data_IF_870621681877
#
_entry.id   IF_870621681877
#
_cell.length_a   1.000
_cell.length_b   1.000
_cell.length_c   1.000
_cell.angle_alpha   90.00
_cell.angle_beta   90.00
_cell.angle_gamma   90.00
#
_symmetry.space_group_name_H-M   'P 1'
#
loop_
_entity.id
_entity.type
_entity.pdbx_description
1 polymer ?
#
# COMPACT_ATOMS: atom_id res chain seq x y z
N UNK A 1 -33.49 -25.37 -55.53
CA UNK A 1 -32.70 -23.93 -55.85
C UNK A 1 -33.16 -23.25 -54.38
N UNK A 2 -32.98 -23.66 -52.81
CA UNK A 2 -32.27 -23.18 -52.59
C UNK A 2 -31.32 -21.62 -52.50
N UNK A 3 -32.13 -21.06 -51.70
CA UNK A 3 -31.65 -19.94 -51.34
C UNK A 3 -31.03 -19.82 -49.56
N UNK A 4 -29.99 -19.81 -49.33
CA UNK A 4 -29.32 -20.16 -48.07
C UNK A 4 -28.73 -18.40 -47.60
N UNK A 5 -30.05 -18.19 -46.83
CA UNK A 5 -29.41 -17.03 -45.68
C UNK A 5 -28.90 -17.46 -44.07
N UNK A 6 -27.62 -16.93 -44.68
CA UNK A 6 -26.26 -16.66 -43.88
C UNK A 6 -26.41 -15.93 -43.07
N UNK A 7 -26.94 -15.65 -41.88
CA UNK A 7 -26.73 -14.87 -40.98
C UNK A 7 -25.38 -14.54 -40.50
N UNK A 8 -24.53 -13.61 -40.22
CA UNK A 8 -23.05 -13.56 -40.07
C UNK A 8 -23.20 -12.71 -38.68
N UNK A 9 -23.15 -13.69 -37.84
CA UNK A 9 -23.08 -13.25 -36.50
C UNK A 9 -21.58 -12.94 -36.38
N UNK A 10 -21.06 -11.48 -36.00
CA UNK A 10 -19.99 -11.38 -35.93
C UNK A 10 -19.64 -11.36 -34.19
N UNK A 11 -19.48 -12.49 -33.77
CA UNK A 11 -18.57 -12.80 -32.71
C UNK A 11 -17.60 -11.61 -32.51
N UNK A 12 -18.30 -10.49 -31.83
CA UNK A 12 -16.79 -10.06 -31.01
C UNK A 12 -16.70 -10.14 -29.99
N UNK A 13 -15.85 -11.82 -30.25
CA UNK A 13 -14.91 -11.92 -28.83
C UNK A 13 -14.54 -10.52 -28.17
N UNK A 14 -14.32 -9.90 -26.91
CA UNK A 14 -14.14 -9.14 -26.26
C UNK A 14 -12.72 -9.93 -25.45
N UNK A 15 -11.66 -9.57 -26.55
CA UNK A 15 -10.59 -9.95 -25.82
C UNK A 15 -10.49 -9.08 -24.58
N UNK A 16 -10.48 -9.11 -23.71
CA UNK A 16 -10.17 -7.84 -22.46
C UNK A 16 -8.85 -7.91 -22.15
N UNK A 17 -8.18 -7.16 -23.12
CA UNK A 17 -6.81 -6.77 -23.34
C UNK A 17 -6.28 -7.03 -21.97
N UNK A 18 -5.71 -7.43 -21.50
CA UNK A 18 -4.84 -7.30 -20.04
C UNK A 18 -4.24 -5.43 -19.94
N UNK A 19 -4.77 -4.62 -19.75
CA UNK A 19 -4.50 -2.79 -19.72
C UNK A 19 -2.85 -3.43 -19.56
N UNK A 20 -2.21 -3.27 -20.43
CA UNK A 20 -0.34 -3.28 -19.98
C UNK A 20 -0.52 -1.77 -18.18
N UNK A 21 -0.13 -2.19 -17.27
CA UNK A 21 0.92 -1.60 -16.38
C UNK A 21 1.51 -0.75 -16.45
N UNK A 22 1.84 0.18 -17.09
CA UNK A 22 2.71 1.21 -18.07
C UNK A 22 4.16 0.53 -17.27
N UNK A 23 4.60 0.64 -16.19
CA UNK A 23 5.62 -0.01 -15.66
C UNK A 23 5.69 -1.63 -16.10
N UNK A 24 5.42 -2.46 -16.41
CA UNK A 24 5.41 -3.94 -16.46
C UNK A 24 6.46 -4.50 -15.69
N UNK A 25 6.65 -4.25 -14.57
CA UNK A 25 7.63 -4.50 -13.51
C UNK A 25 9.06 -3.70 -13.73
N UNK A 26 8.91 -3.01 -14.67
CA UNK A 26 10.57 -2.26 -15.30
C UNK A 26 10.40 -1.27 -15.26
N UNK A 27 11.21 -0.10 -16.12
CA UNK A 27 11.19 1.12 -17.24
C UNK A 27 9.93 0.92 -17.43
N UNK A 28 9.03 2.26 -17.78
CA UNK A 28 8.31 2.42 -18.53
C UNK A 28 8.69 3.22 -19.92
N UNK A 29 8.00 3.32 -20.61
CA UNK A 29 7.50 4.57 -21.55
C UNK A 29 8.54 5.58 -21.14
N UNK A 30 9.45 6.24 -21.29
CA UNK A 30 10.03 6.91 -20.67
C UNK A 30 9.84 8.47 -20.62
N UNK A 31 9.03 9.08 -21.40
CA UNK A 31 8.70 9.70 -22.40
C UNK A 31 6.95 9.51 -21.38
N UNK A 32 6.54 8.92 -20.29
CA UNK A 32 5.51 9.11 -19.90
C UNK A 32 5.56 9.80 -18.53
N UNK A 33 6.93 9.64 -17.96
CA UNK A 33 7.47 10.63 -16.78
C UNK A 33 8.45 11.95 -16.85
N UNK A 34 9.29 11.46 -18.30
CA UNK A 34 10.16 13.03 -18.38
C UNK A 34 9.83 13.49 -20.13
N UNK A 35 10.15 14.76 -19.90
CA UNK A 35 10.36 15.66 -21.24
C UNK A 35 11.42 16.26 -21.79
N UNK A 36 12.26 16.44 -22.64
CA UNK A 36 13.09 16.72 -23.21
C UNK A 36 13.40 17.90 -23.50
N UNK A 37 12.21 18.50 -24.11
CA UNK A 37 11.98 19.80 -24.14
C UNK A 37 11.10 20.97 -23.73
N UNK A 38 10.28 20.20 -22.92
CA UNK A 38 8.69 20.12 -22.65
C UNK A 38 7.82 21.14 -23.51
N UNK A 39 7.78 20.46 -24.89
CA UNK A 39 6.82 20.65 -26.38
C UNK A 39 6.80 19.48 -26.47
N UNK A 40 5.14 19.47 -27.10
CA UNK A 40 4.69 18.47 -27.80
C UNK A 40 4.22 19.16 -29.66
N UNK A 41 4.62 18.41 -30.69
CA UNK A 41 4.57 18.34 -31.71
C UNK A 41 2.89 18.95 -32.18
N UNK A 42 1.98 18.64 -31.28
CA UNK A 42 0.59 18.69 -31.53
C UNK A 42 0.37 20.68 -31.33
N UNK A 43 0.39 21.61 -32.27
CA UNK A 43 -0.04 22.81 -33.03
C UNK A 43 0.10 24.01 -31.72
N UNK A 44 1.04 24.77 -32.30
CA UNK A 44 1.45 25.94 -31.97
C UNK A 44 2.23 25.99 -30.65
N UNK A 45 3.23 25.73 -30.46
CA UNK A 45 4.46 26.21 -29.25
C UNK A 45 3.86 26.04 -28.08
N UNK A 46 2.84 25.43 -27.41
CA UNK A 46 2.49 25.39 -26.83
C UNK A 46 3.13 24.63 -25.47
N UNK A 47 3.48 25.01 -24.70
CA UNK A 47 3.66 24.38 -23.34
C UNK A 47 3.53 22.77 -23.39
N UNK A 48 4.06 21.57 -22.89
CA UNK A 48 3.41 20.06 -22.34
C UNK A 48 2.14 20.20 -21.80
N UNK A 49 1.28 20.47 -22.41
CA UNK A 49 -0.47 20.60 -21.78
C UNK A 49 -0.32 19.16 -20.62
N UNK A 50 0.58 18.02 -21.09
CA UNK A 50 0.56 16.82 -20.10
C UNK A 50 1.43 16.92 -19.19
N UNK A 51 0.06 17.98 -17.89
CA UNK A 51 0.57 17.63 -16.97
C UNK A 51 1.62 17.91 -16.10
N UNK A 52 2.37 18.97 -15.05
CA UNK A 52 3.25 18.89 -14.54
C UNK A 52 3.37 20.63 -13.95
N UNK A 53 2.58 21.63 -14.31
CA UNK A 53 2.78 22.48 -13.72
C UNK A 53 4.34 23.24 -14.09
N UNK A 54 5.33 22.95 -14.93
CA UNK A 54 6.10 23.67 -15.50
C UNK A 54 5.63 24.11 -16.62
N UNK A 55 5.25 26.00 -16.63
CA UNK A 55 4.66 26.18 -17.72
C UNK A 55 5.61 27.13 -18.94
N UNK A 56 7.06 26.85 -18.48
CA UNK A 56 7.83 27.48 -19.38
C UNK A 56 8.69 26.13 -20.93
N UNK A 57 7.95 26.47 -21.85
CA UNK A 57 8.58 25.40 -22.83
C UNK A 57 10.10 25.67 -23.39
N UNK A 58 9.85 24.85 -24.13
CA UNK A 58 11.71 24.73 -23.95
C UNK A 58 12.31 24.25 -22.43
N UNK A 59 12.04 23.94 -21.76
CA UNK A 59 12.67 23.90 -20.28
C UNK A 59 11.80 22.63 -19.46
N UNK A 60 12.36 21.88 -19.01
CA UNK A 60 11.91 20.89 -18.30
C UNK A 60 11.94 20.86 -16.98
N UNK A 61 12.07 20.49 -15.82
CA UNK A 61 11.85 20.50 -14.57
C UNK A 61 13.16 19.41 -14.34
N UNK A 62 14.12 19.67 -12.59
CA UNK A 62 14.95 18.42 -12.15
C UNK A 62 14.74 17.66 -13.04
N UNK A 63 15.76 16.68 -13.39
CA UNK A 63 16.32 14.91 -14.36
C UNK A 63 15.53 15.01 -15.15
N UNK A 64 14.62 16.26 -15.85
CA UNK A 64 14.33 16.31 -17.14
C UNK A 64 12.33 15.82 -16.87
N UNK A 65 12.12 15.74 -15.23
CA UNK A 65 10.75 15.09 -15.48
C UNK A 65 9.72 16.36 -15.62
N UNK A 66 8.25 15.52 -15.85
CA UNK A 66 7.33 16.34 -16.51
C UNK A 66 6.64 17.32 -15.33
N UNK A 67 6.74 16.56 -14.13
CA UNK A 67 6.61 17.25 -12.82
C UNK A 67 6.97 17.88 -12.54
N UNK A 68 6.90 18.89 -11.35
CA UNK A 68 7.61 20.24 -10.62
C UNK A 68 8.63 19.36 -9.91
N UNK A 69 8.56 18.09 -9.28
CA UNK A 69 9.95 17.18 -8.41
C UNK A 69 9.32 16.03 -8.75
N UNK A 70 9.77 14.72 -8.08
CA UNK A 70 9.71 13.58 -8.16
C UNK A 70 8.24 12.91 -8.10
N UNK A 71 7.66 13.60 -7.35
CA UNK A 71 6.23 12.79 -6.41
C UNK A 71 5.28 13.51 -7.24
N UNK A 72 5.36 15.13 -7.82
CA UNK A 72 4.49 15.50 -8.64
C UNK A 72 4.77 15.09 -9.87
N UNK A 73 5.70 13.72 -10.86
CA UNK A 73 5.52 13.48 -11.61
C UNK A 73 4.51 12.09 -12.11
N UNK A 74 4.85 11.28 -10.57
CA UNK A 74 4.08 10.29 -10.53
C UNK A 74 2.30 10.66 -10.22
N UNK A 75 2.27 11.35 -9.25
CA UNK A 75 0.74 12.09 -9.33
C UNK A 75 0.15 12.48 -10.53
N UNK A 76 0.98 12.74 -11.95
CA UNK A 76 0.07 13.00 -12.79
C UNK A 76 -0.77 12.20 -13.39
N UNK A 77 -0.64 10.77 -12.94
CA UNK A 77 -1.46 9.56 -13.31
C UNK A 77 -2.12 9.15 -11.51
N UNK A 78 -1.35 9.05 -10.91
CA UNK A 78 -1.94 8.35 -9.61
C UNK A 78 -2.81 9.00 -8.63
N UNK A 79 -2.99 10.24 -8.54
CA UNK A 79 -3.29 11.49 -7.81
C UNK A 79 -4.36 12.72 -8.71
N UNK A 80 -4.91 11.08 -9.71
CA UNK A 80 -6.26 12.52 -10.49
C UNK A 80 -7.45 11.95 -9.87
N UNK A 81 -8.29 12.74 -9.54
CA UNK A 81 -10.06 12.52 -9.45
C UNK A 81 -10.34 11.13 -9.20
N UNK A 82 -11.11 10.54 -8.76
CA UNK A 82 -11.79 9.13 -8.65
C UNK A 82 -11.16 7.68 -8.36
N UNK A 83 -12.10 6.66 -8.79
CA UNK A 83 -11.74 5.74 -8.45
C UNK A 83 -10.83 4.98 -9.78
N UNK A 84 -9.74 4.66 -9.31
CA UNK A 84 -8.12 3.82 -10.11
C UNK A 84 -8.10 2.79 -9.84
N UNK A 85 -7.74 1.52 -10.55
CA UNK A 85 -7.45 0.57 -9.97
C UNK A 85 -5.97 1.00 -9.25
N UNK A 86 -4.99 2.19 -9.74
CA UNK A 86 -4.01 2.27 -8.94
C UNK A 86 -3.58 3.92 -8.53
N UNK A 87 -4.87 4.49 -8.50
CA UNK A 87 -4.84 5.52 -7.61
C UNK A 87 -4.67 5.88 -6.12
N UNK A 88 -3.35 6.27 -5.69
CA UNK A 88 -3.11 5.92 -4.16
C UNK A 88 -3.58 7.92 -3.54
N UNK A 89 -4.00 8.45 -4.14
CA UNK A 89 -4.45 9.77 -3.87
C UNK A 89 -5.51 10.52 -4.47
N UNK A 90 -6.40 10.31 -3.81
CA UNK A 90 -8.05 11.39 -3.73
C UNK A 90 -7.57 12.96 -3.62
N UNK A 91 -7.36 13.54 -4.97
CA UNK A 91 -7.05 15.09 -4.51
C UNK A 91 -8.23 16.08 -4.31
N UNK A 92 -9.44 15.54 -4.09
CA UNK A 92 -10.62 15.89 -3.87
C UNK A 92 -10.65 15.58 -2.13
N UNK A 93 -10.26 14.83 -1.22
CA UNK A 93 -9.98 14.58 -0.41
C UNK A 93 -9.15 15.87 0.47
N UNK A 94 -8.22 16.27 -0.22
CA UNK A 94 -7.56 17.49 0.33
C UNK A 94 -8.35 18.72 0.88
N UNK A 95 -9.12 19.41 0.47
CA UNK A 95 -9.93 20.12 1.43
C UNK A 95 -11.17 19.72 2.09
N UNK A 96 -11.51 18.66 2.01
CA UNK A 96 -12.97 17.79 2.45
C UNK A 96 -12.55 17.92 4.20
N UNK A 97 -14.09 18.19 4.52
CA UNK A 97 -13.90 18.54 6.14
C UNK A 97 -14.61 17.44 6.65
N UNK A 98 -14.33 16.95 7.66
CA UNK A 98 -15.14 16.09 8.65
C UNK A 98 -16.71 15.69 8.08
N UNK A 99 -17.48 16.74 7.48
CA UNK A 99 -18.66 16.22 7.02
C UNK A 99 -18.90 15.70 5.18
N UNK A 100 -17.46 15.83 4.71
CA UNK A 100 -17.16 15.52 3.18
C UNK A 100 -16.82 14.26 2.84
N UNK A 101 -16.00 14.21 4.12
CA UNK A 101 -14.58 13.20 3.74
C UNK A 101 -15.02 12.00 3.13
N UNK A 102 -16.11 11.36 4.29
CA UNK A 102 -16.51 10.11 3.85
C UNK A 102 -17.04 9.87 2.53
N UNK A 103 -17.90 10.27 2.22
CA UNK A 103 -18.78 10.21 1.04
C UNK A 103 -17.60 10.38 -0.45
N UNK A 104 -16.25 11.52 -0.03
CA UNK A 104 -15.68 11.40 -1.09
C UNK A 104 -14.36 10.42 -1.26
N UNK A 105 -13.82 9.67 -0.23
CA UNK A 105 -12.62 8.90 -0.25
C UNK A 105 -13.68 7.82 -0.89
N UNK A 106 -12.63 7.40 -2.22
CA UNK A 106 -13.07 6.21 -3.27
C UNK A 106 -11.98 4.96 -3.57
N UNK A 107 -10.75 5.82 -2.58
CA UNK A 107 -9.30 4.48 -2.77
C UNK A 107 -9.45 4.19 -1.30
N UNK A 108 -9.07 2.75 -1.62
CA UNK A 108 -8.88 1.69 -0.59
C UNK A 108 -7.90 0.91 -0.89
N UNK A 109 -6.64 1.24 -1.29
CA UNK A 109 -5.32 0.75 -1.47
C UNK A 109 -5.08 0.16 -0.49
N UNK A 110 -3.89 -1.30 -0.64
CA UNK A 110 -3.53 -1.74 0.79
C UNK A 110 -2.25 -1.07 1.42
N UNK A 111 -2.19 -0.24 0.62
CA UNK A 111 -1.16 1.23 1.35
C UNK A 111 -1.39 2.49 1.83
N UNK A 112 -2.82 2.64 1.89
CA UNK A 112 -3.96 3.48 1.89
C UNK A 112 -3.53 4.77 0.54
N UNK A 113 -4.23 5.80 1.28
CA UNK A 113 -4.56 6.97 0.48
C UNK A 113 -3.68 8.66 0.85
N UNK A 114 -3.44 8.97 0.38
CA UNK A 114 -2.17 10.41 1.05
C UNK A 114 -3.15 10.99 1.23
N UNK A 115 -4.27 11.20 1.17
CA UNK A 115 -5.21 12.69 1.41
C UNK A 115 -4.98 12.70 2.91
N UNK A 116 -5.01 11.45 3.40
CA UNK A 116 -4.92 11.62 5.15
C UNK A 116 -3.86 12.54 5.40
N UNK A 117 -2.88 12.49 4.78
CA UNK A 117 -1.66 13.10 5.61
C UNK A 117 -1.77 14.42 5.01
N UNK A 118 -2.36 14.40 3.42
CA UNK A 118 -2.56 15.75 3.33
C UNK A 118 -3.33 16.77 3.12
N UNK A 119 -4.34 16.08 4.14
CA UNK A 119 -6.07 17.16 3.79
C UNK A 119 -5.57 17.94 5.47
N UNK A 120 -6.34 19.79 4.09
CA UNK A 120 -5.90 20.54 4.73
C UNK A 120 -7.86 20.81 5.88
N UNK A 121 -8.86 20.30 4.76
CA UNK A 121 -10.26 20.59 5.67
C UNK A 121 -10.24 19.97 7.14
N UNK A 122 -9.50 19.35 7.59
CA UNK A 122 -9.59 19.39 9.14
C UNK A 122 -8.73 20.40 9.98
N UNK A 123 -8.44 21.26 9.42
CA UNK A 123 -7.74 22.52 10.16
C UNK A 123 -6.09 22.02 11.34
N UNK A 124 -6.41 22.45 12.53
CA UNK A 124 -6.07 22.12 13.27
C UNK A 124 -5.95 20.39 13.57
N UNK A 125 -6.72 19.76 13.61
CA UNK A 125 -7.16 18.61 13.59
C UNK A 125 -5.61 17.51 12.95
N UNK A 126 -5.58 18.15 11.39
CA UNK A 126 -4.53 17.52 11.06
C UNK A 126 -2.98 17.27 11.53
N UNK A 127 -2.37 17.03 12.26
CA UNK A 127 -1.44 17.06 12.81
C UNK A 127 0.09 16.57 12.02
N UNK A 128 -0.36 16.18 10.70
CA UNK A 128 0.22 15.74 9.87
C UNK A 128 1.17 14.31 10.42
N UNK A 129 0.45 13.38 11.14
CA UNK A 129 0.50 12.01 12.16
C UNK A 129 0.27 10.59 11.18
N UNK A 130 -0.52 11.34 9.69
CA UNK A 130 -1.26 9.93 9.42
C UNK A 130 -0.85 9.37 8.27
N UNK A 131 0.44 9.94 7.92
CA UNK A 131 0.94 9.08 6.97
C UNK A 131 2.60 9.65 6.85
N UNK A 132 4.03 8.89 5.84
CA UNK A 132 4.80 9.17 5.39
C UNK A 132 4.49 10.71 3.95
N UNK A 133 4.83 11.94 4.71
CA UNK A 133 4.91 13.87 3.94
C UNK A 133 5.54 13.10 2.90
N UNK A 134 5.37 12.51 1.70
CA UNK A 134 5.73 12.85 0.47
C UNK A 134 5.82 14.28 -0.18
N UNK A 135 6.82 14.95 -0.55
CA UNK A 135 6.66 16.45 -1.31
C UNK A 135 6.07 16.09 -2.45
N UNK A 136 5.38 16.57 -3.16
CA UNK A 136 4.62 17.22 -4.04
C UNK A 136 4.30 18.29 -4.38
N UNK A 137 4.89 19.43 -4.65
CA UNK A 137 5.24 20.93 -5.20
C UNK A 137 3.71 21.27 -6.19
N UNK A 138 3.26 20.37 -6.87
CA UNK A 138 2.45 20.99 -8.01
C UNK A 138 0.78 20.22 -7.05
N UNK A 139 1.00 19.63 -5.52
CA UNK A 139 -0.36 18.71 -5.48
C UNK A 139 -0.54 19.26 -3.48
N UNK A 140 -1.60 20.13 -3.46
CA UNK A 140 -1.73 21.06 -2.18
C UNK A 140 -1.68 20.13 -1.18
N UNK A 141 -1.13 20.04 0.08
CA UNK A 141 -0.93 19.54 1.27
C UNK A 141 -0.14 18.25 1.00
N UNK A 142 0.36 18.32 0.22
CA UNK A 142 1.80 17.41 0.01
C UNK A 142 3.14 17.79 0.14
N UNK A 143 3.12 18.49 1.64
CA UNK A 143 4.61 19.19 1.99
C UNK A 143 5.70 18.46 2.76
N UNK A 144 6.67 18.67 3.00
CA UNK A 144 7.71 17.91 3.68
C UNK A 144 7.09 17.89 4.90
N UNK A 145 7.61 16.91 5.48
CA UNK A 145 7.71 16.55 7.40
C UNK A 145 8.40 17.88 7.74
N UNK A 146 7.87 18.52 8.92
CA UNK A 146 8.85 19.08 9.56
C UNK A 146 9.86 18.42 10.37
N UNK A 147 10.05 16.81 10.89
CA UNK A 147 11.03 16.57 11.62
C UNK A 147 12.20 16.21 10.34
N UNK A 148 13.57 16.64 11.11
CA UNK A 148 14.70 16.78 10.25
C UNK A 148 15.29 15.40 9.76
N UNK A 149 14.61 14.16 10.59
CA UNK A 149 15.15 12.95 9.97
C UNK A 149 13.92 11.76 10.12
N UNK A 150 13.88 10.47 10.02
CA UNK A 150 12.83 9.53 10.14
C UNK A 150 13.42 9.16 11.90
N UNK A 151 11.95 8.90 12.25
CA UNK A 151 12.25 8.55 13.81
C UNK A 151 12.83 7.09 13.77
N UNK A 152 14.04 7.02 14.90
CA UNK A 152 14.83 6.11 15.40
C UNK A 152 15.52 5.28 14.67
N UNK A 153 16.14 6.60 13.37
CA UNK A 153 17.23 6.76 12.39
C UNK A 153 18.55 6.94 13.12
N UNK A 154 18.56 7.61 14.06
CA UNK A 154 19.95 8.23 14.62
C UNK A 154 21.12 7.84 14.88
N UNK A 155 21.48 6.78 14.10
CA UNK A 155 22.69 7.12 13.30
C UNK A 155 22.54 8.22 12.29
N UNK A 156 23.91 8.84 12.00
CA UNK A 156 24.21 9.43 11.00
C UNK A 156 23.95 8.68 9.59
N UNK A 157 23.15 10.04 8.68
CA UNK A 157 22.76 9.02 7.01
C UNK A 157 21.36 8.75 7.62
N UNK A 158 20.69 9.62 8.14
CA UNK A 158 18.80 9.15 7.72
C UNK A 158 18.02 9.97 6.89
N UNK A 159 17.30 9.02 6.35
CA UNK A 159 16.11 9.66 5.04
C UNK A 159 15.61 11.26 5.91
N UNK A 160 16.35 12.15 5.06
CA UNK A 160 15.56 13.80 5.48
C UNK A 160 14.01 13.55 4.64
N UNK A 161 13.35 14.14 6.08
CA UNK A 161 11.83 14.07 5.75
C UNK A 161 11.96 15.95 4.44
N UNK A 162 12.61 16.58 4.54
CA UNK A 162 12.59 17.40 3.51
C UNK A 162 12.96 17.52 1.87
N UNK A 163 13.50 15.98 2.02
CA UNK A 163 13.75 15.55 1.20
C UNK A 163 13.33 14.26 0.41
N UNK A 164 12.03 13.64 1.33
CA UNK A 164 11.37 12.48 0.96
C UNK A 164 10.38 12.90 -0.26
N UNK A 165 10.25 11.41 -1.17
CA UNK A 165 9.10 11.68 -2.22
C UNK A 165 9.17 10.27 -2.73
N UNK A 166 8.15 10.11 -3.82
CA UNK A 166 7.63 8.90 -4.18
C UNK A 166 9.02 7.82 -4.89
N UNK A 167 10.10 8.47 -4.77
CA UNK A 167 10.63 7.68 -5.57
C UNK A 167 12.17 7.22 -3.87
N UNK A 168 11.76 7.67 -2.92
CA UNK A 168 12.22 7.75 -1.85
C UNK A 168 12.29 6.38 -1.47
N UNK A 169 11.32 5.76 -1.76
CA UNK A 169 10.63 3.95 -1.71
C UNK A 169 11.15 3.48 -3.00
N UNK A 170 10.42 4.03 -4.27
CA UNK A 170 9.86 3.21 -5.43
C UNK A 170 11.38 3.85 -6.17
N UNK A 171 12.19 2.25 -6.91
CA UNK A 171 12.48 2.51 -7.64
C UNK A 171 12.00 3.06 -8.97
N UNK A 172 11.92 3.98 -9.70
CA UNK A 172 10.93 4.59 -10.92
C UNK A 172 11.38 3.72 -12.55
N UNK A 173 12.73 2.89 -12.41
CA UNK A 173 13.72 1.64 -13.47
C UNK A 173 13.17 0.54 -13.03
N UNK A 174 12.98 0.48 -11.86
CA UNK A 174 13.53 -1.03 -11.12
C UNK A 174 14.69 -1.87 -11.84
N UNK A 175 15.70 -1.81 -11.23
CA UNK A 175 17.37 -2.23 -11.05
C UNK A 175 17.37 -3.96 -10.73
N UNK A 176 15.76 -3.93 -9.59
CA UNK A 176 16.11 -5.43 -9.24
C UNK A 176 14.81 -6.07 -9.88
N UNK A 177 15.65 -7.78 -9.93
CA UNK A 177 14.83 -8.68 -11.28
C UNK A 177 14.87 -9.88 -10.13
N UNK A 178 14.02 -10.56 -10.59
CA UNK A 178 12.84 -12.10 -9.93
C UNK A 178 12.98 -12.88 -10.85
N UNK A 179 13.69 -14.09 -10.65
CA UNK A 179 13.43 -15.36 -11.24
C UNK A 179 11.67 -15.89 -11.00
N UNK A 180 10.79 -16.52 -11.37
CA UNK A 180 9.68 -17.00 -11.58
C UNK A 180 9.86 -17.46 -9.88
N UNK A 181 10.29 -17.89 -9.35
CA UNK A 181 10.61 -18.74 -7.94
C UNK A 181 10.60 -17.43 -6.70
N UNK A 182 10.73 -16.10 -7.61
CA UNK A 182 11.21 -15.27 -7.02
C UNK A 182 12.27 -14.80 -6.13
N UNK A 183 13.06 -15.95 -6.49
CA UNK A 183 14.37 -15.17 -5.77
C UNK A 183 15.46 -14.11 -6.73
N UNK A 184 16.07 -13.46 -6.70
CA UNK A 184 16.80 -12.24 -7.07
C UNK A 184 17.97 -12.63 -8.36
N UNK A 185 17.38 -12.25 -9.15
CA UNK A 185 18.63 -12.17 -10.64
C UNK A 185 18.95 -11.08 -11.20
N UNK A 186 20.05 -11.35 -12.00
CA UNK A 186 21.01 -10.39 -12.74
C UNK A 186 20.23 -10.71 -14.03
N UNK A 187 21.02 -9.36 -15.21
CA UNK A 187 21.41 -9.75 -16.27
C UNK A 187 20.13 -9.73 -17.31
N UNK A 188 18.93 -10.44 -16.93
CA UNK A 188 17.86 -10.88 -17.48
C UNK A 188 16.69 -9.39 -17.80
N UNK A 189 16.59 -9.44 -18.96
CA UNK A 189 15.64 -8.28 -19.21
C UNK A 189 14.54 -8.45 -18.06
N UNK A 190 13.09 -7.61 -18.11
CA UNK A 190 12.12 -7.57 -17.72
C UNK A 190 11.07 -7.87 -18.10
N UNK A 191 9.91 -9.09 -18.23
CA UNK A 191 9.27 -8.91 -18.90
C UNK A 191 7.40 -8.62 -18.07
N UNK A 192 7.34 -8.64 -16.77
CA UNK A 192 6.49 -8.82 -16.04
C UNK A 192 6.57 -8.49 -15.29
N UNK A 193 5.30 -7.41 -14.02
CA UNK A 193 5.12 -7.07 -13.01
C UNK A 193 5.75 -8.10 -11.52
N UNK A 194 6.43 -8.12 -10.99
CA UNK A 194 6.43 -8.77 -9.60
C UNK A 194 5.23 -8.51 -8.66
N UNK A 195 4.28 -7.77 -9.15
CA UNK A 195 3.54 -7.66 -7.40
C UNK A 195 2.00 -8.29 -7.91
N UNK A 196 2.11 -8.78 -8.78
CA UNK A 196 0.51 -9.54 -9.55
C UNK A 196 0.53 -11.24 -9.48
N UNK A 197 -0.08 -11.66 -9.05
CA UNK A 197 -0.38 -13.29 -9.89
C UNK A 197 0.25 -13.11 -11.41
N UNK A 198 0.89 -13.82 -11.49
CA UNK A 198 1.39 -14.33 -13.37
C UNK A 198 0.53 -15.36 -14.08
N UNK A 199 -0.07 -16.68 -13.66
CA UNK A 199 -0.71 -17.36 -13.65
C UNK A 199 -0.58 -18.14 -14.57
N UNK A 200 1.18 -18.30 -14.89
CA UNK A 200 1.56 -19.14 -15.55
C UNK A 200 3.42 -18.97 -15.49
N UNK A 201 4.36 -19.42 -16.28
CA UNK A 201 5.65 -19.27 -16.06
C UNK A 201 6.13 -17.78 -16.87
N UNK A 202 7.19 -17.24 -16.53
CA UNK A 202 7.40 -15.98 -17.23
C UNK A 202 8.10 -16.79 -18.48
N UNK A 203 8.25 -16.05 -19.50
CA UNK A 203 8.70 -16.24 -21.13
C UNK A 203 10.75 -16.72 -20.74
N UNK A 204 11.16 -17.42 -21.20
CA UNK A 204 12.41 -18.12 -21.31
C UNK A 204 13.14 -17.08 -21.34
N UNK A 205 14.52 -16.86 -20.58
CA UNK A 205 15.08 -16.11 -20.96
C UNK A 205 15.02 -14.61 -20.10
N UNK A 206 13.55 -13.86 -19.29
CA UNK A 206 12.94 -13.30 -18.94
C UNK A 206 13.02 -13.44 -17.10
N UNK A 207 13.08 -12.07 -16.90
CA UNK A 207 12.90 -11.86 -15.04
C UNK A 207 11.39 -10.79 -15.09
N UNK A 208 10.90 -11.04 -13.92
CA UNK A 208 9.60 -10.09 -13.34
C UNK A 208 10.54 -9.01 -12.45
N UNK A 209 10.11 -8.01 -12.50
CA UNK A 209 10.51 -6.88 -11.72
C UNK A 209 10.36 -7.05 -10.26
N UNK A 210 10.91 -5.96 -8.87
CA UNK A 210 9.93 -6.14 -8.14
C UNK A 210 8.69 -5.91 -7.34
N UNK A 211 8.29 -6.27 -6.50
CA UNK A 211 6.72 -6.02 -5.87
C UNK A 211 6.65 -4.40 -5.73
N UNK A 212 6.02 -3.92 -6.33
CA UNK A 212 5.58 -2.36 -6.41
C UNK A 212 6.93 -1.57 -6.68
N UNK A 213 7.83 -2.09 -7.61
CA UNK A 213 9.12 -1.34 -7.68
C UNK A 213 9.53 -0.91 -6.54
N UNK A 214 9.63 -1.76 -5.58
CA UNK A 214 10.09 -1.18 -4.43
C UNK A 214 11.87 -1.14 -4.60
N UNK A 215 12.59 -0.10 -4.14
CA UNK A 215 13.79 0.24 -4.05
C UNK A 215 15.01 -1.46 -3.38
N UNK A 216 15.65 -1.49 -4.38
CA UNK A 216 16.30 -2.52 -3.73
C UNK A 216 18.07 -2.35 -3.33
N UNK A 217 18.61 -3.10 -3.38
CA UNK A 217 20.21 -3.13 -2.91
C UNK A 217 21.35 -2.72 -3.32
N UNK A 218 21.79 -1.00 -3.34
CA UNK A 218 22.03 -0.46 -3.68
C UNK A 218 21.44 1.31 -4.48
N UNK A 219 20.23 0.67 -4.26
CA UNK A 219 19.50 2.02 -4.38
C UNK A 219 19.48 2.83 -3.26
N UNK A 220 19.70 4.12 -4.48
CA UNK A 220 19.99 5.97 -3.88
C UNK A 220 19.29 6.61 -5.18
N UNK A 221 18.37 7.21 -4.83
CA UNK A 221 17.88 8.22 -5.69
C UNK A 221 18.55 9.40 -5.75
N UNK A 222 19.10 9.84 -6.63
CA UNK A 222 20.25 10.87 -7.20
C UNK A 222 19.78 12.56 -6.65
N UNK A 223 18.38 12.78 -6.78
CA UNK A 223 17.85 13.86 -6.15
C UNK A 223 18.22 13.66 -4.38
N UNK A 224 18.84 12.47 -3.81
CA UNK A 224 18.58 12.63 -2.35
C UNK A 224 20.18 11.58 -2.45
N UNK A 225 21.07 12.21 -2.75
CA UNK A 225 22.71 11.66 -2.71
C UNK A 225 23.40 11.18 -1.55
N UNK A 226 22.58 12.08 -0.22
CA UNK A 226 23.02 12.24 0.90
C UNK A 226 22.45 11.24 1.62
N UNK A 227 21.25 10.76 1.12
CA UNK A 227 20.83 9.23 1.95
C UNK A 227 21.32 8.15 2.04
N UNK A 228 20.89 7.07 2.50
CA UNK A 228 21.92 5.79 2.17
C UNK A 228 21.30 5.09 1.70
N UNK A 229 22.11 4.22 0.78
CA UNK A 229 21.69 3.44 -0.12
C UNK A 229 20.73 2.10 0.29
N UNK A 230 19.85 1.31 -0.23
CA UNK A 230 19.46 0.15 0.25
C UNK A 230 20.20 -0.88 0.75
N UNK A 231 20.75 -1.62 1.92
CA UNK A 231 21.14 -2.42 1.81
C UNK A 231 20.38 -4.12 1.80
N UNK A 232 18.82 -3.65 1.59
CA UNK A 232 18.61 -4.98 1.72
C UNK A 232 17.79 -5.25 0.26
N UNK A 233 17.28 -6.26 -0.07
CA UNK A 233 16.43 -6.54 -1.11
C UNK A 233 15.00 -6.39 -0.97
N UNK A 234 14.37 -5.51 -1.99
CA UNK A 234 13.26 -5.87 -1.75
C UNK A 234 12.36 -7.11 -1.13
N UNK A 235 11.42 -6.34 -0.76
CA UNK A 235 10.65 -7.70 -0.21
C UNK A 235 9.69 -8.38 -0.81
N UNK A 236 9.44 -9.55 -0.41
CA UNK A 236 8.77 -10.72 -1.64
C UNK A 236 6.78 -10.59 -0.68
N UNK A 237 6.58 -10.33 -1.88
CA UNK A 237 4.74 -9.81 -1.59
C UNK A 237 4.04 -10.59 -2.95
N UNK A 238 3.28 -10.59 -2.62
CA UNK A 238 2.15 -10.68 -3.79
C UNK A 238 0.41 -9.81 -3.63
N UNK A 239 0.32 -9.20 -4.20
CA UNK A 239 -0.69 -8.67 -4.08
C UNK A 239 -1.90 -8.71 -5.47
N UNK A 240 -3.77 -9.15 -4.95
CA UNK A 240 -4.53 -9.33 -6.05
C UNK A 240 -4.26 -8.10 -7.14
N UNK A 241 -4.75 -8.81 -8.27
CA UNK A 241 -4.83 -7.55 -9.31
C UNK A 241 -5.77 -6.25 -9.14
N UNK A 242 -6.86 -6.66 -9.02
CA UNK A 242 -8.06 -5.76 -7.78
C UNK A 242 -7.76 -5.55 -6.32
N UNK A 243 -6.92 -4.69 -6.00
CA UNK A 243 -6.33 -4.59 -5.03
C UNK A 243 -7.13 -2.91 -4.28
N UNK A 244 -7.28 -2.54 -5.45
CA UNK A 244 -8.08 -0.72 -4.67
C UNK A 244 -9.08 -1.07 -4.31
N UNK A 245 -9.94 -1.93 -3.60
CA UNK A 245 -11.85 -2.05 -3.62
C UNK A 245 -12.00 -1.54 -1.95
N UNK A 246 -13.20 -1.37 -2.13
CA UNK A 246 -14.16 -1.20 -0.91
C UNK A 246 -14.61 -2.38 -0.86
N UNK A 247 -15.03 -2.70 0.56
CA UNK A 247 -15.43 -3.66 0.85
C UNK A 247 -16.30 -4.13 2.14
N UNK A 248 -17.42 -3.04 1.78
CA UNK A 248 -18.46 -2.26 1.80
C UNK A 248 -19.88 -3.72 2.20
N UNK A 249 -19.92 -4.18 1.14
CA UNK A 249 -20.76 -5.40 0.47
C UNK A 249 -20.10 -6.97 0.37
N UNK A 250 -19.04 -7.03 0.68
CA UNK A 250 -17.98 -8.20 0.15
C UNK A 250 -17.64 -9.02 1.61
N UNK A 251 -17.17 -8.05 2.39
CA UNK A 251 -16.64 -8.97 3.63
C UNK A 251 -17.60 -10.04 4.63
N UNK A 252 -17.24 -11.13 4.52
CA UNK A 252 -18.24 -11.63 5.87
C UNK A 252 -17.29 -12.27 6.84
N UNK A 253 -17.83 -11.28 7.90
CA UNK A 253 -17.19 -11.79 9.27
C UNK A 253 -17.49 -13.21 9.61
N UNK A 254 -17.82 -13.92 9.22
CA UNK A 254 -17.32 -15.46 9.89
C UNK A 254 -16.70 -16.18 9.21
N UNK A 255 -17.21 -16.28 7.39
CA UNK A 255 -15.67 -17.22 6.85
C UNK A 255 -14.42 -16.12 6.95
N UNK A 256 -14.12 -15.14 6.74
CA UNK A 256 -13.36 -13.91 6.42
C UNK A 256 -12.99 -13.98 4.86
N UNK A 257 -14.54 -13.99 3.92
CA UNK A 257 -14.51 -14.16 2.55
C UNK A 257 -14.26 -12.44 2.66
N UNK A 258 -14.02 -11.96 1.07
CA UNK A 258 -14.14 -10.84 0.63
C UNK A 258 -13.63 -9.55 1.25
N UNK A 259 -12.36 -9.90 1.50
CA UNK A 259 -11.43 -8.65 1.38
C UNK A 259 -10.13 -8.53 0.35
N UNK A 260 -9.69 -7.52 0.62
CA UNK A 260 -8.62 -7.40 -0.44
C UNK A 260 -7.37 -8.29 0.49
N UNK A 261 -6.41 -8.91 0.01
CA UNK A 261 -5.46 -10.16 0.31
C UNK A 261 -4.28 -9.84 0.05
N UNK A 262 -3.17 -9.37 0.56
CA UNK A 262 -1.71 -9.05 0.42
C UNK A 262 -1.12 -9.78 0.79
N UNK A 263 -0.52 -11.25 0.28
CA UNK A 263 0.23 -12.13 0.43
C UNK A 263 1.74 -11.69 1.08
N UNK A 264 1.74 -11.77 1.80
CA UNK A 264 3.57 -11.38 2.17
C UNK A 264 4.14 -12.31 2.64
N UNK A 265 4.94 -12.19 1.92
CA UNK A 265 6.10 -13.63 2.11
C UNK A 265 7.44 -13.31 2.93
N UNK A 266 7.91 -12.43 2.38
CA UNK A 266 9.52 -12.22 3.66
C UNK A 266 10.35 -10.41 3.39
N UNK A 267 11.03 -9.92 3.90
CA UNK A 267 11.47 -9.07 4.21
C UNK A 267 10.79 -7.46 4.24
N UNK A 268 9.36 -7.67 4.51
CA UNK A 268 8.72 -6.66 4.59
C UNK A 268 9.49 -5.56 6.00
N UNK A 269 9.70 -6.23 6.95
CA UNK A 269 10.29 -5.23 8.09
C UNK A 269 11.63 -4.92 7.39
N UNK A 270 12.15 -5.60 7.29
CA UNK A 270 14.08 -5.39 7.32
C UNK A 270 13.79 -4.22 5.58
N UNK A 271 13.39 -4.21 5.14
CA UNK A 271 12.83 -3.21 4.00
C UNK A 271 12.84 -1.56 4.56
N UNK A 272 11.84 -1.77 5.49
CA UNK A 272 11.23 -0.62 6.41
C UNK A 272 12.33 -0.22 7.45
N UNK A 273 13.19 -1.20 7.72
CA UNK A 273 14.51 -0.78 8.78
C UNK A 273 15.69 -0.04 8.13
N UNK A 274 15.62 -0.12 6.57
CA UNK A 274 16.91 0.48 5.69
C UNK A 274 16.60 2.39 6.38
N UNK A 275 15.37 2.68 6.42
CA UNK A 275 14.88 3.94 6.67
C UNK A 275 14.67 4.31 8.64
N UNK A 276 14.34 2.96 9.24
CA UNK A 276 13.89 2.99 10.73
C UNK A 276 15.11 2.16 11.30
N UNK A 277 15.80 2.20 11.47
CA UNK A 277 16.90 0.94 12.00
C UNK A 277 16.75 0.83 13.41
N UNK A 278 16.24 1.92 14.26
CA UNK A 278 16.01 1.96 15.18
C UNK A 278 14.72 1.59 15.91
N UNK A 279 13.38 1.24 14.85
CA UNK A 279 12.50 0.72 15.37
C UNK A 279 12.27 -0.82 14.66
N UNK A 280 13.25 -1.52 14.29
CA UNK A 280 13.46 -2.85 13.60
C UNK A 280 13.95 -3.27 14.68
N UNK A 281 12.98 -4.65 14.95
CA UNK A 281 13.29 -5.68 16.17
C UNK A 281 13.12 -7.32 16.18
N UNK A 282 13.95 -8.12 15.90
CA UNK A 282 13.66 -9.43 15.41
C UNK A 282 13.55 -10.47 16.90
N UNK A 283 13.99 -9.82 17.47
CA UNK A 283 13.92 -10.26 19.31
C UNK A 283 12.12 -10.80 19.89
N UNK A 284 11.49 -12.17 20.11
CA UNK A 284 10.74 -12.07 20.56
C UNK A 284 10.43 -12.67 21.93
N UNK A 285 11.61 -12.66 22.65
CA UNK A 285 12.08 -13.16 24.30
C UNK A 285 11.34 -12.14 25.22
N UNK A 286 10.39 -12.84 26.11
CA UNK A 286 9.97 -11.88 26.74
C UNK A 286 10.66 -11.25 27.73
N UNK A 287 10.77 -10.55 28.77
CA UNK A 287 11.60 -9.74 29.53
C UNK A 287 12.65 -9.13 29.13
N UNK A 288 13.21 -9.47 27.54
CA UNK A 288 14.25 -8.60 27.00
C UNK A 288 14.13 -7.13 25.94
N UNK A 289 12.64 -7.64 25.73
CA UNK A 289 12.33 -6.74 24.96
C UNK A 289 11.40 -5.27 25.75
N UNK A 290 12.62 -3.87 24.55
CA UNK A 290 11.41 -3.32 24.69
C UNK A 290 10.90 -2.40 23.70
N UNK A 291 10.62 -3.25 22.81
CA UNK A 291 9.84 -2.86 21.50
C UNK A 291 9.62 -4.04 20.63
N UNK A 292 7.91 -3.13 20.34
CA UNK A 292 7.10 -4.67 19.47
C UNK A 292 8.28 -5.87 18.64
N UNK A 293 8.09 -7.47 18.65
CA UNK A 293 8.63 -7.77 17.41
C UNK A 293 8.12 -7.38 16.37
N UNK A 294 9.09 -6.94 15.01
CA UNK A 294 8.68 -7.08 13.75
C UNK A 294 9.83 -7.49 12.82
N UNK A 295 9.54 -8.63 11.94
CA UNK A 295 11.20 -8.94 11.09
C UNK A 295 10.95 -10.68 10.82
N UNK A 296 12.22 -10.62 10.01
CA UNK A 296 11.87 -12.57 9.64
C UNK A 296 11.76 -13.39 10.61
N UNK A 297 12.96 -12.81 11.83
CA UNK A 297 13.38 -13.75 12.86
C UNK A 297 12.00 -13.53 14.15
N UNK A 298 10.89 -12.72 13.84
CA UNK A 298 9.92 -12.19 15.04
C UNK A 298 8.77 -12.83 14.99
N UNK A 299 9.04 -14.40 14.68
CA UNK A 299 7.74 -15.01 14.46
C UNK A 299 6.95 -15.83 15.54
N UNK A 300 5.45 -16.16 15.77
CA UNK A 300 4.72 -16.70 15.96
C UNK A 300 4.46 -17.38 17.30
N UNK A 301 4.39 -17.28 18.49
CA UNK A 301 4.67 -18.45 19.03
C UNK A 301 3.21 -19.35 18.86
N UNK A 302 3.22 -20.68 19.27
CA UNK A 302 2.11 -21.30 19.08
C UNK A 302 0.70 -20.95 19.51
N UNK A 303 1.16 -19.91 20.91
CA UNK A 303 -0.40 -19.29 21.76
C UNK A 303 -0.71 -18.15 20.52
N UNK A 304 -0.05 -17.13 20.04
CA UNK A 304 -0.32 -16.72 19.38
C UNK A 304 -0.60 -16.82 17.52
N UNK A 305 -0.06 -17.98 17.36
CA UNK A 305 -0.91 -18.10 16.24
C UNK A 305 -2.12 -18.94 16.28
N UNK A 306 -2.51 -20.02 17.54
CA UNK A 306 -3.28 -20.26 17.61
C UNK A 306 -4.46 -19.09 18.02
N UNK A 307 -4.08 -18.23 18.77
CA UNK A 307 -4.93 -17.31 18.90
C UNK A 307 -5.42 -16.27 17.67
N UNK A 308 -4.59 -16.03 16.71
CA UNK A 308 -4.67 -15.55 15.19
C UNK A 308 -5.84 -16.15 14.64
N UNK A 309 -5.42 -17.98 14.39
CA UNK A 309 -6.65 -18.22 13.05
C UNK A 309 -8.22 -18.42 14.21
N UNK A 310 -8.29 -18.20 15.19
CA UNK A 310 -9.50 -18.71 15.98
C UNK A 310 -10.50 -17.36 15.98
N UNK A 311 -9.56 -16.13 16.45
CA UNK A 311 -10.21 -15.12 17.06
C UNK A 311 -11.01 -14.27 15.48
N UNK A 312 -12.33 -14.38 15.88
CA UNK A 312 -12.69 -13.47 14.84
C UNK A 312 -13.23 -11.81 14.95
N UNK A 313 -13.39 -11.72 16.60
CA UNK A 313 -14.12 -10.20 17.06
C UNK A 313 -13.91 -10.56 18.51
N UNK A 314 -14.10 -9.84 19.53
CA UNK A 314 -13.92 -9.47 20.55
C UNK A 314 -15.05 -10.63 21.31
N UNK A 315 -14.54 -11.85 22.10
CA UNK A 315 -15.38 -12.50 23.10
C UNK A 315 -15.32 -13.73 22.00
N UNK A 316 -15.44 -13.56 21.04
CA UNK A 316 -15.22 -15.08 19.79
C UNK A 316 -14.43 -15.15 19.28
N UNK A 317 -13.73 -16.95 19.57
CA UNK A 317 -12.61 -17.43 19.40
C UNK A 317 -13.21 -18.54 18.77
N UNK A 318 -14.27 -18.64 17.38
CA UNK A 318 -15.07 -19.84 16.96
C UNK A 318 -13.83 -20.38 15.77
N UNK A 319 -13.45 -19.00 15.17
CA UNK A 319 -13.00 -19.17 13.78
C UNK A 319 -12.12 -20.07 13.45
N UNK A 320 -11.46 -20.41 12.22
CA UNK A 320 -10.90 -21.04 11.43
C UNK A 320 -10.02 -20.50 10.48
N UNK A 321 -8.84 -20.37 10.63
CA UNK A 321 -7.72 -19.78 9.26
C UNK A 321 -8.62 -18.74 8.95
N UNK A 322 -8.55 -18.07 10.30
CA UNK A 322 -9.30 -16.48 10.35
C UNK A 322 -9.02 -15.04 9.87
N UNK A 323 -7.85 -15.37 8.74
CA UNK A 323 -7.25 -13.94 7.88
C UNK A 323 -7.85 -12.67 8.20
N UNK A 324 -7.25 -11.74 8.44
CA UNK A 324 -7.69 -10.26 8.71
C UNK A 324 -6.63 -9.66 7.65
N UNK A 325 -7.17 -9.19 6.38
CA UNK A 325 -6.68 -8.11 6.04
C UNK A 325 -5.81 -6.85 7.10
N UNK A 326 -6.80 -6.48 7.83
CA UNK A 326 -6.49 -5.37 8.81
C UNK A 326 -5.74 -5.71 9.81
N UNK A 327 -5.14 -7.11 9.94
CA UNK A 327 -4.12 -7.50 11.03
C UNK A 327 -3.25 -8.22 10.06
N UNK A 328 -2.33 -8.03 8.74
CA UNK A 328 -2.34 -9.37 8.28
C UNK A 328 -0.65 -9.99 8.80
N UNK A 329 0.10 -10.63 8.58
CA UNK A 329 1.17 -10.96 8.61
C UNK A 329 2.22 -11.54 7.81
N UNK A 330 3.62 -11.84 7.97
CA UNK A 330 4.34 -12.56 6.85
C UNK A 330 4.53 -13.71 7.27
N UNK A 331 4.40 -14.87 6.18
CA UNK A 331 4.42 -15.88 5.95
C UNK A 331 5.43 -16.87 6.26
N UNK A 332 7.04 -15.51 6.01
CA UNK A 332 7.96 -16.34 5.84
C UNK A 332 8.10 -17.35 4.91
N UNK A 333 7.71 -17.10 3.71
CA UNK A 333 7.41 -17.90 2.43
C UNK A 333 8.51 -17.06 1.28
N UNK A 334 9.22 -17.94 0.81
CA UNK A 334 9.73 -17.55 -0.31
C UNK A 334 9.18 -18.04 -1.60
N UNK A 335 8.27 -19.25 -1.55
CA UNK A 335 8.00 -19.51 -2.88
C UNK A 335 6.31 -18.38 -3.23
N UNK A 336 6.86 -18.39 -4.52
CA UNK A 336 6.44 -17.34 -5.24
C UNK A 336 4.32 -17.89 -5.76
N UNK A 337 4.28 -19.58 -5.77
CA UNK A 337 3.73 -20.16 -5.95
C UNK A 337 2.42 -20.04 -5.60
N UNK A 338 2.75 -20.34 -4.58
CA UNK A 338 1.57 -20.29 -2.94
C UNK A 338 1.12 -19.13 -2.79
N UNK A 339 2.27 -17.33 -2.69
CA UNK A 339 1.61 -16.09 -2.54
C UNK A 339 0.78 -16.03 -3.68
N UNK A 340 0.86 -16.60 -4.35
CA UNK A 340 -0.08 -16.13 -5.73
C UNK A 340 -1.48 -16.83 -5.41
N UNK A 341 -1.62 -17.95 -5.21
CA UNK A 341 -3.04 -18.23 -4.83
C UNK A 341 -3.88 -17.92 -3.34
N UNK A 342 -2.69 -17.57 -2.71
CA UNK A 342 -3.16 -16.75 -1.16
C UNK A 342 -3.57 -15.12 -1.80
N UNK A 343 -3.05 -14.86 -2.64
CA UNK A 343 -2.99 -13.03 -3.17
C UNK A 343 -4.55 -13.05 -3.60
N UNK A 344 -5.78 -12.69 -3.13
CA UNK A 344 -7.15 -12.59 -3.57
C UNK A 344 -7.81 -11.22 -2.98
N UNK A 345 -8.63 -11.00 -4.37
CA UNK A 345 -9.57 -9.61 -3.93
C UNK A 345 -10.80 -9.67 -3.50
N UNK A 346 -11.45 -8.79 -3.48
CA UNK A 346 -12.93 -8.64 -2.89
C UNK A 346 -13.88 -9.99 -3.17
N UNK A 347 -13.43 -11.30 -4.26
CA UNK A 347 -14.52 -11.69 -4.86
C UNK A 347 -13.89 -12.80 -4.00
N UNK A 348 -12.88 -13.09 -3.31
CA UNK A 348 -11.56 -14.51 -2.89
C UNK A 348 -12.19 -14.57 -1.40
N UNK A 349 -11.87 -16.15 -0.79
CA UNK A 349 -11.74 -16.11 0.26
C UNK A 349 -9.99 -17.02 0.48
N UNK A 350 -9.53 -15.79 2.26
CA UNK A 350 -8.32 -16.08 2.36
C UNK A 350 -7.85 -17.78 2.24
N UNK A 351 -6.55 -18.13 1.94
CA UNK A 351 -6.23 -19.44 2.10
C UNK A 351 -4.97 -19.23 3.03
N UNK A 352 -4.84 -18.51 4.11
CA UNK A 352 -3.78 -18.02 4.88
C UNK A 352 -3.98 -18.36 6.40
N UNK A 353 -2.97 -19.52 7.06
CA UNK A 353 -3.17 -19.84 8.23
C UNK A 353 -1.54 -19.36 8.79
N UNK A 354 -2.10 -18.96 10.02
CA UNK A 354 -0.83 -18.36 11.04
C UNK A 354 -0.02 -19.73 11.30
N UNK A 355 1.45 -19.89 11.31
CA UNK A 355 2.04 -21.01 11.58
C UNK A 355 3.27 -20.96 12.60
N UNK A 356 3.02 -21.19 13.83
CA UNK A 356 3.61 -21.36 14.59
C UNK A 356 5.59 -21.41 14.38
N UNK A 357 5.76 -20.71 14.54
CA UNK A 357 7.34 -20.91 14.73
C UNK A 357 7.99 -20.49 13.07
N UNK A 358 7.09 -20.05 12.30
CA UNK A 358 7.12 -19.88 10.86
C UNK A 358 6.53 -18.46 10.60
N UNK A 359 5.10 -18.08 10.38
CA UNK A 359 4.72 -16.89 10.50
C UNK A 359 5.35 -16.03 11.45
N UNK A 360 5.21 -14.47 10.83
CA UNK A 360 6.02 -13.55 11.63
C UNK A 360 5.29 -12.18 11.85
N UNK A 361 5.27 -11.40 12.36
CA UNK A 361 5.12 -10.49 12.78
C UNK A 361 5.93 -9.32 12.14
N UNK A 362 5.52 -8.71 10.97
CA UNK A 362 6.08 -7.68 10.33
C UNK A 362 5.65 -6.09 10.46
N UNK A 363 5.97 -5.15 10.28
CA UNK A 363 5.35 -3.60 10.39
C UNK A 363 4.45 -3.48 10.09
N UNK A 364 3.61 -3.79 8.84
CA UNK A 364 2.79 -3.58 7.87
C UNK A 364 2.07 -4.24 9.00
N UNK A 365 1.88 -5.28 9.13
CA UNK A 365 0.91 -5.91 10.53
C UNK A 365 -0.30 -4.85 11.50
N UNK A 366 0.62 -4.08 11.42
CA UNK A 366 0.12 -2.47 12.24
C UNK A 366 -0.25 -1.36 11.57
N UNK A 367 0.70 -1.31 10.55
CA UNK A 367 1.46 0.17 9.75
C UNK A 367 0.13 0.33 8.42
N UNK A 368 -0.32 0.82 7.95
CA UNK A 368 0.05 1.66 6.56
C UNK A 368 1.33 1.96 5.91
N UNK A 369 1.60 1.40 4.50
CA UNK A 369 2.80 2.06 3.54
C UNK A 369 2.47 3.27 3.67
N UNK A 370 1.43 3.60 3.25
CA UNK A 370 1.20 5.45 2.63
C UNK A 370 1.11 6.51 3.98
N UNK A 371 -0.54 6.13 3.91
CA UNK A 371 -1.23 6.78 5.16
C UNK A 371 -2.33 5.94 5.32
N UNK A 372 -2.71 6.53 6.65
CA UNK A 372 -4.26 5.68 7.06
C UNK A 372 -4.60 6.80 8.04
N UNK A 373 -6.03 6.82 8.50
CA UNK A 373 -6.73 8.01 9.29
C UNK A 373 -6.18 7.76 10.37
N UNK A 374 -5.34 7.40 10.66
CA UNK A 374 -5.20 6.61 12.18
C UNK A 374 -3.78 7.96 12.72
N UNK A 375 -3.49 7.83 13.71
CA UNK A 375 -1.85 8.52 14.16
C UNK A 375 -1.01 7.60 14.08
N UNK A 376 0.40 7.97 13.51
CA UNK A 376 1.39 7.00 13.34
C UNK A 376 1.19 6.09 12.27
N UNK A 377 0.25 6.25 10.80
CA UNK A 377 -0.26 5.33 10.21
C UNK A 377 -0.71 4.01 10.24
N UNK A 378 -1.33 4.01 11.66
CA UNK A 378 -1.89 2.38 11.92
C UNK A 378 -3.25 2.31 11.18
N UNK A 379 -3.26 0.91 11.30
CA UNK A 379 -5.27 0.34 10.34
C UNK A 379 -5.99 0.21 11.17
N UNK A 380 -5.64 0.65 12.52
CA UNK A 380 -6.63 0.92 13.40
C UNK A 380 -6.47 1.86 14.88
N UNK A 381 -7.42 2.15 15.49
CA UNK A 381 -7.39 3.25 16.31
C UNK A 381 -6.64 2.67 17.42
N UNK A 382 -5.17 3.19 18.00
CA UNK A 382 -4.85 3.09 19.50
C UNK A 382 -5.85 3.24 20.40
N UNK A 383 -6.70 2.90 20.87
CA UNK A 383 -7.73 2.71 21.93
C UNK A 383 -8.44 1.46 22.45
N UNK A 384 -9.01 1.38 23.33
CA UNK A 384 -9.36 0.36 23.79
C UNK A 384 -10.38 -0.35 23.07
N UNK A 385 -11.18 0.16 22.48
CA UNK A 385 -12.60 -0.28 21.91
C UNK A 385 -12.29 0.51 19.78
N UNK A 386 -12.63 -0.23 19.23
CA UNK A 386 -12.69 0.22 17.71
C UNK A 386 -14.23 0.48 17.17
N UNK A 387 -14.80 -0.37 17.67
CA UNK A 387 -16.46 -0.75 17.93
C UNK A 387 -16.89 -0.18 19.30
N UNK A 388 -17.75 0.96 19.48
CA UNK A 388 -18.78 0.79 20.79
C UNK A 388 -19.99 0.64 20.69
N UNK A 389 -21.03 0.35 21.05
CA UNK A 389 -22.52 0.05 21.07
C UNK A 389 -23.08 0.24 19.54
N UNK A 390 -22.19 -0.80 18.80
CA UNK A 390 -22.25 -1.18 17.41
C UNK A 390 -22.02 -0.37 16.57
N UNK A 391 -21.36 0.88 17.10
CA UNK A 391 -20.73 1.73 15.61
C UNK A 391 -19.09 1.83 16.19
N UNK A 392 -18.40 2.58 15.35
CA UNK A 392 -16.99 2.25 15.02
C UNK A 392 -17.36 3.95 15.85
N UNK A 393 -16.07 4.04 16.44
CA UNK A 393 -15.42 4.55 17.80
C UNK A 393 -15.30 6.26 17.05
N UNK A 394 -16.09 6.75 16.68
CA UNK A 394 -16.23 8.48 16.29
C UNK A 394 -16.52 9.14 17.20
N UNK A 395 -16.87 10.43 16.44
CA UNK A 395 -17.89 11.73 17.50
C UNK A 395 -19.19 11.47 17.69
N UNK A 396 -20.00 10.18 17.32
CA UNK A 396 -21.36 10.18 17.92
C UNK A 396 -20.96 9.09 18.98
N UNK A 397 -19.53 8.32 19.48
CA UNK A 397 -19.47 8.08 20.65
C UNK A 397 -19.57 8.88 21.94
N UNK A 398 -19.38 9.97 21.55
CA UNK A 398 -19.70 11.61 22.46
C UNK A 398 -19.23 11.91 23.64
N UNK A 399 -18.27 11.02 24.33
CA UNK A 399 -17.70 10.80 25.72
C UNK A 399 -16.68 10.82 25.41
N UNK A 400 -15.54 10.57 24.41
CA UNK A 400 -14.24 10.16 24.51
C UNK A 400 -13.06 10.87 23.63
N UNK A 401 -13.47 12.30 22.94
CA UNK A 401 -13.33 13.09 22.26
C UNK A 401 -11.74 12.71 21.16
N UNK A 402 -12.52 11.72 20.47
CA UNK A 402 -12.41 11.49 19.13
C UNK A 402 -13.41 12.61 18.51
N UNK A 403 -12.67 13.10 17.45
CA UNK A 403 -13.26 14.28 16.53
C UNK A 403 -13.77 13.99 14.98
N UNK A 404 -13.50 12.75 14.73
CA UNK A 404 -13.71 11.69 13.05
C UNK A 404 -14.89 11.30 13.88
N UNK A 405 -15.73 11.15 12.72
CA UNK A 405 -17.58 10.62 12.34
C UNK A 405 -17.35 9.12 12.37
N UNK A 406 -18.05 7.99 12.76
CA UNK A 406 -18.37 6.47 12.63
C UNK A 406 -17.98 6.06 11.22
N UNK A 407 -18.87 7.28 10.31
CA UNK A 407 -19.07 7.33 8.32
C UNK A 407 -17.45 7.63 8.24
N UNK A 408 -16.37 8.15 8.69
CA UNK A 408 -15.05 8.39 8.52
C UNK A 408 -14.14 7.45 8.76
N UNK A 409 -14.43 6.64 10.01
CA UNK A 409 -13.97 5.47 10.37
C UNK A 409 -14.09 4.49 9.94
N UNK A 410 -14.86 4.31 9.23
CA UNK A 410 -15.67 2.78 8.64
C UNK A 410 -15.40 3.02 7.44
N UNK A 411 -15.14 4.27 6.44
CA UNK A 411 -14.49 4.16 5.32
C UNK A 411 -13.01 3.84 5.61
N UNK A 412 -12.30 4.24 6.33
CA UNK A 412 -11.11 4.01 6.40
C UNK A 412 -10.61 2.67 6.98
N UNK A 413 -11.65 1.56 7.20
CA UNK A 413 -11.50 0.27 7.73
C UNK A 413 -11.97 -0.45 6.51
N UNK A 414 -11.53 -0.04 5.24
CA UNK A 414 -11.94 -0.09 3.81
C UNK A 414 -13.39 -0.19 3.82
N UNK A 415 -14.16 0.37 3.91
CA UNK A 415 -16.01 0.18 4.37
C UNK A 415 -16.65 -1.07 5.35
N UNK A 416 -15.77 -1.66 6.15
CA UNK A 416 -16.48 -2.73 6.35
C UNK A 416 -17.33 -2.62 7.61
N UNK A 417 -18.48 -2.92 7.50
CA UNK A 417 -19.76 -2.49 8.28
C UNK A 417 -19.31 -3.13 9.79
N UNK A 418 -19.97 -1.97 10.59
CA UNK A 418 -19.74 -2.45 12.19
C UNK A 418 -20.09 -3.73 12.56
N UNK A 419 -21.25 -4.04 11.84
CA UNK A 419 -22.04 -5.34 12.29
C UNK A 419 -20.48 -6.51 11.80
N UNK A 420 -19.86 -6.14 11.29
CA UNK A 420 -18.68 -7.35 10.99
C UNK A 420 -17.79 -7.39 12.53
N UNK A 421 -18.03 -6.73 13.49
CA UNK A 421 -17.10 -6.81 14.61
C UNK A 421 -18.33 -7.13 15.62
N UNK A 422 -17.74 -6.89 16.82
CA UNK A 422 -18.47 -7.25 18.25
C UNK A 422 -19.14 -6.11 18.47
N UNK A 423 -20.63 -5.93 19.50
CA UNK A 423 -21.12 -4.68 19.68
C UNK A 423 -20.02 -3.79 20.60
N UNK A 424 -19.21 -4.12 21.55
CA UNK A 424 -17.82 -3.98 21.95
C UNK A 424 -16.73 -3.97 21.53
N UNK A 425 -15.89 -3.82 20.73
CA UNK A 425 -15.26 -4.67 20.19
C UNK A 425 -13.87 -4.06 20.20
N UNK A 426 -12.64 -4.76 20.84
CA UNK A 426 -11.35 -3.96 21.51
C UNK A 426 -9.98 -3.94 20.46
N UNK A 427 -9.30 -3.38 20.92
CA UNK A 427 -8.44 -2.79 19.60
C UNK A 427 -8.23 -4.41 19.15
N UNK A 428 -7.69 -4.46 17.74
CA UNK A 428 -7.34 -5.50 17.05
C UNK A 428 -6.01 -6.17 17.04
N UNK A 429 -5.27 -5.64 17.96
CA UNK A 429 -4.26 -6.17 19.05
C UNK A 429 -4.58 -7.75 19.60
N UNK A 430 -5.74 -7.46 20.01
CA UNK A 430 -6.61 -8.94 20.25
C UNK A 430 -6.73 -9.78 19.16
N UNK A 431 -6.61 -9.59 17.94
CA UNK A 431 -6.56 -11.15 16.98
C UNK A 431 -5.00 -11.71 17.39
N UNK A 432 -4.07 -11.37 17.71
CA UNK A 432 -3.11 -12.30 17.88
C UNK A 432 -3.19 -12.59 19.66
N UNK A 433 -3.50 -11.90 20.41
CA UNK A 433 -3.16 -12.04 22.21
C UNK A 433 -4.61 -12.44 22.60
N UNK A 434 -5.70 -12.35 22.38
CA UNK A 434 -6.56 -12.36 22.68
C UNK A 434 -7.06 -11.68 23.92
N UNK A 435 -6.72 -10.25 24.33
CA UNK A 435 -6.91 -10.04 25.37
C UNK A 435 -8.34 -8.88 25.42
N UNK A 436 -9.68 -9.76 25.30
CA UNK A 436 -10.99 -9.01 25.27
C UNK A 436 -11.56 -8.83 26.74
#
# INVERSE_FOLDING_TARGET
MKFTRFAIVAALALVSGRAYAFHAGGVAQCEGCHTMHNSTTAGAGTASTVMGNNGTIGQASAYLLQGQDPSSTCLICHGRAGVSSYHVYEPSLVTATTATFAASMVNFTPGGDFAWQANTGFGTRNQRRFGHSVIAAAYAGMVADTRAAAPAGDAAGVYNGANFSCVSCHDPHSKARFDATGAQVTGLPIAESGSYPIGGALPAGTAMGAYRLLAGVGYQPKSSATQPAFTVAPPVAVAPSSYNSSELNTFNAATRAGQVVVAYGSGMSEWCATCHPGMHNNTNTSGQIFKHPAGNTATMSATVAANYNTYLKSGDLTGTNAYDAIVPFEQHAADRASLEAEAVGVTGTPSITAVAGTSGVMCLSCHRAHASPYEFALRWADKEFIIEAGEYYGVEAGARGEWRSSAIIQAAHQNRPATAYSTFQKSLCNKCHAKD
#
